data_IF_292456339038
#
_entry.id   IF_292456339038
#
_cell.length_a   1.000
_cell.length_b   1.000
_cell.length_c   1.000
_cell.angle_alpha   90.00
_cell.angle_beta   90.00
_cell.angle_gamma   90.00
#
_symmetry.space_group_name_H-M   'P 1'
#
loop_
_entity.id
_entity.type
_entity.pdbx_description
1 polymer ?
#
# COMPACT_ATOMS: atom_id res chain seq x y z
N UNK A 1 10.65 8.64 -24.56
CA UNK A 1 9.23 8.57 -24.52
C UNK A 1 8.63 8.58 -22.84
N UNK A 2 8.54 7.40 -22.18
CA UNK A 2 8.44 6.93 -20.87
C UNK A 2 8.73 7.60 -19.54
N UNK A 3 10.22 8.49 -20.07
CA UNK A 3 10.84 9.64 -18.98
C UNK A 3 10.37 10.68 -19.04
N UNK A 4 9.82 11.45 -19.88
CA UNK A 4 9.19 12.60 -20.18
C UNK A 4 7.20 12.69 -19.37
N UNK A 5 6.56 11.45 -19.95
CA UNK A 5 5.92 11.06 -19.18
C UNK A 5 5.59 10.59 -17.56
N UNK A 6 6.46 10.24 -17.34
CA UNK A 6 6.78 10.03 -15.80
C UNK A 6 6.82 11.53 -15.33
N UNK A 7 7.66 12.16 -15.81
CA UNK A 7 7.88 13.53 -15.10
C UNK A 7 6.71 14.23 -14.85
N UNK A 8 5.84 14.21 -16.45
CA UNK A 8 4.66 14.96 -16.20
C UNK A 8 3.68 14.27 -15.31
N UNK A 9 3.47 13.36 -15.07
CA UNK A 9 2.68 12.92 -13.96
C UNK A 9 3.45 12.82 -12.58
N UNK A 10 4.44 12.80 -11.95
CA UNK A 10 4.69 13.03 -10.99
C UNK A 10 4.53 15.02 -10.65
N UNK A 11 4.66 15.54 -11.88
CA UNK A 11 5.17 17.10 -11.39
C UNK A 11 3.04 17.31 -11.38
N UNK A 12 2.31 16.72 -11.95
CA UNK A 12 0.69 16.79 -11.54
C UNK A 12 0.23 16.01 -10.05
N UNK A 13 0.96 15.23 -9.49
CA UNK A 13 0.37 14.68 -8.16
C UNK A 13 1.23 15.90 -7.05
N UNK A 14 2.71 15.95 -7.16
CA UNK A 14 3.53 16.03 -6.46
C UNK A 14 2.86 17.16 -5.22
N UNK A 15 2.39 18.07 -5.40
CA UNK A 15 1.76 19.01 -4.84
C UNK A 15 0.89 18.52 -4.00
N UNK A 16 -0.13 17.62 -4.07
CA UNK A 16 -0.95 17.34 -3.31
C UNK A 16 -0.51 15.88 -2.44
N UNK A 17 0.11 15.37 -2.95
CA UNK A 17 1.29 14.58 -2.05
C UNK A 17 2.36 14.81 -0.97
N UNK A 18 3.01 16.20 -1.73
CA UNK A 18 3.76 16.88 -0.58
C UNK A 18 2.85 17.04 0.74
N UNK A 19 1.67 17.54 0.33
CA UNK A 19 0.48 18.33 1.24
C UNK A 19 0.17 17.00 2.62
N UNK A 20 0.11 16.15 1.82
CA UNK A 20 -0.37 15.33 2.62
C UNK A 20 0.81 14.25 3.49
N UNK A 21 2.09 14.64 3.32
CA UNK A 21 2.99 14.24 3.59
C UNK A 21 3.51 15.56 4.66
N UNK A 22 3.56 16.43 4.33
CA UNK A 22 3.34 17.31 5.40
C UNK A 22 2.59 17.64 6.71
N UNK A 23 1.52 17.28 6.44
CA UNK A 23 0.51 17.34 7.38
C UNK A 23 0.39 16.13 8.21
N UNK A 24 1.11 14.75 7.61
CA UNK A 24 1.32 13.68 8.26
C UNK A 24 2.76 13.84 9.78
N UNK A 25 3.78 14.24 9.03
CA UNK A 25 4.99 15.12 9.61
C UNK A 25 4.15 15.71 10.42
N UNK A 26 4.29 17.14 10.40
CA UNK A 26 3.26 17.95 11.35
C UNK A 26 2.62 17.37 12.72
N UNK A 27 1.88 16.52 12.15
CA UNK A 27 1.02 15.67 13.55
C UNK A 27 2.37 14.95 14.15
N UNK A 28 3.04 13.98 13.22
CA UNK A 28 4.42 13.71 14.44
C UNK A 28 4.69 14.18 14.88
N UNK A 29 5.12 15.22 14.60
CA UNK A 29 6.42 16.27 15.48
C UNK A 29 5.59 16.37 16.85
N UNK A 30 4.66 17.12 16.49
CA UNK A 30 3.54 17.47 17.70
C UNK A 30 3.35 16.38 18.48
N UNK A 31 2.89 15.26 18.08
CA UNK A 31 3.18 13.99 19.07
C UNK A 31 4.57 13.54 19.96
N UNK A 32 6.19 14.04 19.19
CA UNK A 32 6.87 14.02 19.19
C UNK A 32 7.07 14.79 21.12
N UNK A 33 6.55 16.03 20.44
CA UNK A 33 7.33 17.20 21.33
C UNK A 33 6.04 16.39 22.91
N UNK A 34 5.29 16.37 22.32
CA UNK A 34 4.46 16.45 23.81
C UNK A 34 4.48 14.96 24.74
N UNK A 35 5.01 13.87 24.19
CA UNK A 35 5.32 13.23 24.57
C UNK A 35 6.55 12.70 25.39
N UNK A 36 7.65 13.87 24.90
CA UNK A 36 9.24 13.87 25.22
C UNK A 36 8.98 14.75 26.86
N UNK A 37 7.90 15.81 26.90
CA UNK A 37 7.15 16.81 27.66
C UNK A 37 6.53 16.01 29.08
N UNK A 38 5.68 14.71 28.67
CA UNK A 38 5.34 13.59 29.74
C UNK A 38 6.51 13.48 30.27
N UNK A 39 7.53 12.39 29.90
CA UNK A 39 8.42 11.66 30.54
C UNK A 39 9.44 13.27 31.03
N UNK A 40 9.70 14.34 30.47
CA UNK A 40 10.54 15.08 31.32
C UNK A 40 10.31 15.07 33.21
N UNK A 41 8.58 15.61 33.07
CA UNK A 41 8.57 15.60 34.34
C UNK A 41 8.16 14.20 35.08
N UNK A 42 9.48 14.36 36.43
CA UNK A 42 8.96 13.61 37.66
C UNK A 42 7.84 13.65 38.57
N UNK A 43 7.01 12.89 38.04
CA UNK A 43 5.24 12.77 38.66
C UNK A 43 5.20 12.31 39.89
N UNK A 44 4.49 13.00 40.84
CA UNK A 44 3.92 12.05 42.01
C UNK A 44 2.98 11.27 41.04
N UNK A 45 3.11 9.91 42.38
CA UNK A 45 2.05 9.15 42.39
C UNK A 45 0.22 9.37 42.12
N UNK A 46 -0.38 10.49 42.56
CA UNK A 46 -1.25 10.74 41.91
C UNK A 46 -1.19 11.55 40.83
N UNK A 47 -0.72 11.91 40.17
CA UNK A 47 -0.72 12.26 38.66
C UNK A 47 -0.82 11.49 37.48
N UNK A 48 0.27 9.75 37.86
CA UNK A 48 0.70 9.01 37.14
C UNK A 48 -0.54 8.20 36.42
N UNK A 49 -2.15 8.54 36.89
CA UNK A 49 -2.93 7.89 35.94
C UNK A 49 -3.30 8.83 34.92
N UNK A 50 -3.55 10.36 35.59
CA UNK A 50 -3.88 11.33 34.11
C UNK A 50 -2.59 11.33 32.85
N UNK A 51 -1.29 10.81 33.30
CA UNK A 51 -0.15 10.85 32.41
C UNK A 51 -0.70 9.91 31.23
N UNK A 52 -1.17 8.83 32.05
CA UNK A 52 -1.20 7.16 31.41
C UNK A 52 -2.57 7.41 30.28
N UNK A 53 -3.56 8.00 30.86
CA UNK A 53 -4.63 8.26 29.87
C UNK A 53 -4.20 8.89 28.86
N UNK A 54 -3.51 10.47 29.17
CA UNK A 54 -3.10 11.18 28.00
C UNK A 54 -1.94 10.62 26.64
N UNK A 55 -1.25 9.86 27.62
CA UNK A 55 -0.55 9.04 26.27
C UNK A 55 -0.79 7.58 25.74
N UNK A 56 -2.45 7.20 26.26
CA UNK A 56 -2.97 6.51 25.12
C UNK A 56 -3.51 7.29 24.13
N UNK A 57 -3.62 8.56 24.83
CA UNK A 57 -4.74 9.07 23.93
C UNK A 57 -4.05 9.90 22.56
N UNK A 58 -2.63 10.09 22.88
CA UNK A 58 -1.35 10.63 21.97
C UNK A 58 -1.20 9.38 21.31
N UNK A 59 -1.19 8.28 21.56
CA UNK A 59 -0.71 7.10 20.74
C UNK A 59 -2.03 7.02 19.87
N UNK A 60 -3.21 6.84 20.18
CA UNK A 60 -3.84 6.59 19.90
C UNK A 60 -4.37 7.81 18.55
N UNK A 61 -3.83 8.99 18.17
CA UNK A 61 -3.62 10.14 17.72
C UNK A 61 -2.70 9.98 16.35
N UNK A 62 -1.82 9.34 16.76
CA UNK A 62 -0.72 8.67 16.26
C UNK A 62 -1.02 7.92 15.48
N UNK A 63 -1.48 6.63 15.74
CA UNK A 63 -1.90 5.75 15.01
C UNK A 63 -3.35 5.92 14.17
N UNK A 64 -4.24 6.90 14.45
CA UNK A 64 -5.18 7.15 13.27
C UNK A 64 -4.49 8.18 12.39
N UNK A 65 -3.63 8.77 12.56
CA UNK A 65 -2.93 10.03 11.35
C UNK A 65 -1.81 8.85 10.64
N UNK A 66 -1.16 8.20 11.12
CA UNK A 66 -0.57 6.64 10.51
C UNK A 66 -1.80 6.38 9.28
N UNK A 67 -2.90 5.61 9.81
CA UNK A 67 -3.59 5.14 8.71
C UNK A 67 -4.23 6.42 7.52
N UNK A 68 -4.97 7.30 8.48
CA UNK A 68 -5.18 8.28 7.80
C UNK A 68 -4.57 8.58 6.46
N UNK A 69 -2.81 9.16 6.38
CA UNK A 69 -2.02 9.70 5.49
C UNK A 69 -1.92 8.01 4.84
N UNK A 70 -1.98 7.32 4.91
CA UNK A 70 -1.91 5.82 3.96
C UNK A 70 -3.24 6.18 3.27
N UNK A 71 -4.03 5.99 3.60
CA UNK A 71 -5.42 5.73 2.83
C UNK A 71 -5.73 7.43 2.07
N UNK A 72 -5.50 8.41 2.19
CA UNK A 72 -5.36 9.62 1.95
C UNK A 72 -4.18 9.42 0.54
N UNK A 73 -3.26 9.40 0.49
CA UNK A 73 -2.21 9.23 -0.10
C UNK A 73 -2.93 7.77 -1.84
N UNK A 74 -3.82 6.93 -0.80
CA UNK A 74 -4.04 6.12 -2.13
C UNK A 74 -4.98 6.27 -2.51
N UNK A 75 -5.85 7.15 -1.87
CA UNK A 75 -7.25 7.61 -2.51
C UNK A 75 -7.31 8.84 -3.26
N UNK A 76 -6.11 9.40 -3.38
CA UNK A 76 -5.44 10.26 -4.07
C UNK A 76 -5.38 10.50 -5.47
N UNK A 77 -4.03 8.88 -5.44
CA UNK A 77 -3.64 8.32 -6.37
C UNK A 77 -4.73 7.48 -7.17
N UNK A 78 -5.55 7.41 -6.53
CA UNK A 78 -7.03 6.22 -7.52
C UNK A 78 -7.64 7.31 -8.25
N UNK A 79 -7.86 8.59 -7.64
CA UNK A 79 -8.67 9.76 -7.89
C UNK A 79 -8.45 10.64 -9.21
N UNK A 80 -6.88 10.26 -8.93
CA UNK A 80 -5.94 11.28 -9.92
C UNK A 80 -5.49 10.47 -11.34
N UNK A 81 -5.65 9.05 -11.33
CA UNK A 81 -5.79 8.27 -12.14
C UNK A 81 -6.98 8.68 -12.89
N UNK A 82 -8.62 8.45 -12.29
CA UNK A 82 -9.98 8.73 -12.73
C UNK A 82 -10.07 10.09 -13.24
N UNK A 83 -9.50 11.29 -12.76
CA UNK A 83 -9.34 12.82 -13.46
C UNK A 83 -8.72 12.55 -14.50
N UNK A 84 -7.33 12.19 -14.89
CA UNK A 84 -6.62 12.16 -15.89
C UNK A 84 -6.83 11.58 -17.04
N UNK A 85 -7.88 10.18 -16.51
CA UNK A 85 -8.04 9.35 -17.97
C UNK A 85 -9.45 9.83 -18.31
N UNK A 86 -10.47 10.20 -17.27
CA UNK A 86 -11.79 10.12 -17.45
C UNK A 86 -12.72 11.21 -17.38
N UNK A 87 -11.81 12.34 -16.94
CA UNK A 87 -12.59 13.72 -16.88
C UNK A 87 -12.14 14.44 -17.90
N UNK A 88 -12.64 15.77 -18.13
CA UNK A 88 -12.14 16.98 -18.91
C UNK A 88 -10.56 17.27 -19.62
N UNK A 89 -9.48 16.31 -18.55
CA UNK A 89 -8.22 16.22 -18.87
C UNK A 89 -8.35 14.63 -19.43
N UNK A 90 -8.60 13.76 -19.63
CA UNK A 90 -8.95 12.60 -20.06
C UNK A 90 -8.86 12.80 -21.80
N UNK A 91 -9.58 13.97 -22.20
CA UNK A 91 -9.34 14.33 -23.76
C UNK A 91 -8.13 14.82 -24.15
N UNK A 92 -7.42 15.76 -23.38
CA UNK A 92 -5.93 16.08 -23.67
C UNK A 92 -5.24 14.67 -23.92
N UNK A 93 -5.33 14.35 -22.86
CA UNK A 93 -4.42 12.42 -22.57
C UNK A 93 -4.23 11.64 -23.64
N UNK A 94 -6.10 11.58 -24.28
CA UNK A 94 -5.99 10.51 -25.59
C UNK A 94 -5.84 11.27 -26.64
N UNK A 95 -5.54 13.14 -27.13
CA UNK A 95 -5.03 13.36 -28.32
C UNK A 95 -3.59 13.76 -28.20
N UNK A 96 -2.66 13.05 -27.31
CA UNK A 96 -1.55 12.85 -27.53
C UNK A 96 -0.92 11.54 -28.25
N UNK A 97 -0.27 11.88 -29.27
CA UNK A 97 0.36 10.59 -29.43
C UNK A 97 0.91 9.54 -29.07
N UNK A 98 0.61 9.43 -27.83
CA UNK A 98 0.81 7.97 -26.50
C UNK A 98 0.27 6.72 -26.90
N UNK A 99 1.18 5.62 -25.98
CA UNK A 99 0.15 4.33 -26.53
C UNK A 99 -0.28 4.60 -24.70
N UNK A 100 -2.19 4.47 -24.87
CA UNK A 100 -2.80 4.29 -23.65
C UNK A 100 -1.74 2.97 -23.06
N UNK A 101 -1.38 1.95 -22.86
CA UNK A 101 -0.21 0.98 -22.51
C UNK A 101 0.70 1.56 -21.39
N UNK A 102 1.47 2.53 -22.49
CA UNK A 102 2.58 3.11 -21.43
C UNK A 102 2.20 4.39 -20.58
N UNK A 103 1.11 4.88 -20.77
CA UNK A 103 0.07 5.93 -19.62
C UNK A 103 -0.31 5.36 -18.69
N UNK A 104 -0.97 4.51 -18.58
CA UNK A 104 -1.74 3.18 -17.70
C UNK A 104 -0.34 2.49 -17.00
N UNK A 105 0.83 2.52 -17.29
CA UNK A 105 2.27 1.48 -16.61
C UNK A 105 2.65 2.93 -15.79
N UNK A 106 2.76 4.05 -16.61
CA UNK A 106 3.39 5.15 -15.49
C UNK A 106 2.56 5.57 -14.84
N UNK A 107 1.34 5.75 -15.22
CA UNK A 107 0.33 6.20 -13.61
C UNK A 107 0.47 4.54 -12.22
N UNK A 108 0.84 3.73 -12.42
CA UNK A 108 0.62 2.68 -11.86
C UNK A 108 1.95 3.11 -10.67
N UNK A 109 3.26 3.38 -11.76
CA UNK A 109 4.42 3.40 -11.46
C UNK A 109 4.72 4.85 -10.35
N UNK A 110 4.03 5.65 -10.78
CA UNK A 110 3.71 7.25 -10.12
C UNK A 110 3.24 6.78 -9.01
N UNK A 111 2.18 6.10 -8.96
CA UNK A 111 1.05 5.70 -7.48
C UNK A 111 1.97 4.49 -6.43
N UNK A 112 2.97 3.98 -7.15
CA UNK A 112 3.71 2.93 -6.39
C UNK A 112 4.65 3.92 -5.55
N UNK A 113 5.42 4.78 -6.68
CA UNK A 113 6.56 5.75 -5.98
C UNK A 113 5.67 6.84 -4.62
N UNK A 114 4.88 7.24 -5.28
CA UNK A 114 3.90 7.92 -3.94
C UNK A 114 3.69 6.92 -3.30
N UNK A 115 3.32 5.99 -2.73
CA UNK A 115 3.02 4.75 -2.16
C UNK A 115 4.25 4.79 -0.87
N UNK A 116 5.62 4.34 -1.74
CA UNK A 116 6.84 3.97 -1.02
C UNK A 116 6.87 5.21 -0.36
N UNK A 117 6.86 6.97 -0.76
CA UNK A 117 6.64 7.91 -0.14
C UNK A 117 6.62 8.23 0.98
N UNK A 118 4.70 7.96 1.13
CA UNK A 118 4.30 7.71 2.78
C UNK A 118 5.14 6.65 3.19
N UNK A 119 4.74 5.60 2.53
CA UNK A 119 5.79 4.51 3.89
C UNK A 119 7.15 5.04 4.36
N UNK A 120 7.56 5.18 3.77
CA UNK A 120 9.10 5.91 4.04
C UNK A 120 8.80 6.97 5.03
N UNK A 121 7.93 8.14 4.78
CA UNK A 121 7.60 9.01 5.75
C UNK A 121 7.04 8.84 6.88
N UNK A 122 5.70 7.83 7.06
CA UNK A 122 5.40 6.83 8.33
C UNK A 122 6.32 6.26 8.99
N UNK A 123 7.29 5.23 8.28
CA UNK A 123 8.81 4.61 9.14
C UNK A 123 9.48 6.00 9.67
N UNK A 124 9.88 7.28 9.34
CA UNK A 124 10.33 8.33 9.64
C UNK A 124 9.73 8.55 11.00
N UNK A 125 8.05 9.06 11.11
CA UNK A 125 7.37 9.13 11.91
C UNK A 125 7.32 8.29 13.27
N UNK A 126 6.82 6.83 13.12
CA UNK A 126 7.42 5.98 14.01
C UNK A 126 8.55 6.12 14.80
N UNK A 127 9.67 6.18 14.15
CA UNK A 127 11.21 6.30 14.63
C UNK A 127 11.02 7.52 15.27
N UNK A 128 10.68 8.37 14.88
CA UNK A 128 11.09 9.65 15.67
C UNK A 128 9.96 9.94 17.24
N UNK A 129 8.61 9.09 17.07
CA UNK A 129 7.95 8.86 17.97
C UNK A 129 8.58 7.95 18.76
N UNK A 130 9.33 6.92 18.64
CA UNK A 130 9.80 5.54 19.42
C UNK A 130 10.88 6.33 20.18
N UNK A 131 11.71 6.81 19.55
CA UNK A 131 13.09 7.98 20.57
C UNK A 131 12.23 9.08 21.54
N UNK A 132 11.39 9.78 21.18
CA UNK A 132 10.95 10.84 22.05
C UNK A 132 10.04 9.81 23.22
N UNK A 133 9.70 9.14 23.21
CA UNK A 133 9.06 8.08 24.16
C UNK A 133 9.74 7.48 25.07
N UNK A 134 11.17 7.00 24.33
CA UNK A 134 12.31 6.71 25.13
C UNK A 134 13.64 7.18 26.02
N UNK A 135 13.15 8.56 25.47
CA UNK A 135 14.43 9.55 25.53
C UNK A 135 15.83 9.04 24.75
N UNK A 136 15.70 8.38 23.76
CA UNK A 136 16.79 7.81 23.50
C UNK A 136 17.42 8.70 21.97
N UNK A 137 18.30 8.81 21.83
CA UNK A 137 19.13 9.26 20.34
C UNK A 137 18.56 8.32 19.40
N UNK A 138 18.31 8.93 18.08
CA UNK A 138 17.69 8.07 16.50
C UNK A 138 18.61 6.75 17.01
N UNK A 139 20.61 7.33 16.90
CA UNK A 139 20.94 5.97 16.63
C UNK A 139 20.90 4.71 17.39
N UNK A 140 20.63 5.11 18.80
CA UNK A 140 20.11 3.83 19.99
C UNK A 140 18.86 3.30 19.10
N UNK A 141 18.04 4.09 18.73
CA UNK A 141 16.68 3.42 18.51
C UNK A 141 17.21 2.15 17.16
N UNK A 142 17.91 2.94 16.42
CA UNK A 142 18.28 2.08 15.49
C UNK A 142 19.24 0.53 15.82
N UNK A 143 20.24 0.75 17.01
CA UNK A 143 20.87 -0.21 17.33
C UNK A 143 19.86 -1.09 18.03
N UNK A 144 18.52 -0.82 18.73
CA UNK A 144 17.61 -1.35 19.68
C UNK A 144 16.94 -2.14 18.19
N UNK A 145 16.56 -1.47 17.22
CA UNK A 145 15.65 -2.27 15.83
C UNK A 145 16.82 -3.58 15.39
N UNK A 146 17.59 -2.77 15.09
CA UNK A 146 18.88 -3.70 14.46
C UNK A 146 18.58 -5.09 15.31
N UNK A 147 19.01 -5.00 16.92
CA UNK A 147 18.46 -6.33 17.68
C UNK A 147 17.37 -7.00 17.76
N UNK A 148 16.39 -6.36 17.53
CA UNK A 148 14.58 -6.62 17.87
C UNK A 148 15.13 -7.75 16.55
N UNK A 149 15.04 -6.82 15.28
CA UNK A 149 15.36 -7.42 13.58
C UNK A 149 15.72 -9.19 13.99
N UNK A 150 17.32 -8.91 14.57
CA UNK A 150 18.10 -9.92 14.19
C UNK A 150 17.47 -11.40 14.83
N UNK A 151 16.79 -10.76 16.29
CA UNK A 151 16.06 -12.18 17.58
C UNK A 151 14.72 -12.71 16.82
N UNK A 152 13.96 -11.19 15.40
CA UNK A 152 12.93 -11.77 15.18
C UNK A 152 13.42 -12.80 13.35
N UNK A 153 14.50 -12.21 12.64
CA UNK A 153 15.08 -13.02 11.91
C UNK A 153 15.30 -14.44 12.40
N UNK A 154 16.17 -14.46 13.54
CA UNK A 154 16.87 -15.95 14.62
C UNK A 154 14.90 -16.56 14.60
N UNK A 155 14.20 -15.87 15.43
CA UNK A 155 13.26 -16.54 15.09
C UNK A 155 11.97 -16.91 14.49
N UNK A 156 12.31 -16.24 13.16
CA UNK A 156 11.63 -16.93 11.88
C UNK A 156 12.47 -18.33 11.42
N UNK A 157 13.60 -17.46 11.59
CA UNK A 157 14.49 -19.06 10.70
C UNK A 157 13.94 -20.38 11.59
N UNK A 158 14.23 -20.54 12.79
CA UNK A 158 14.00 -21.66 13.58
C UNK A 158 12.28 -22.27 13.41
N UNK A 159 11.01 -21.32 13.40
CA UNK A 159 10.12 -21.70 13.09
C UNK A 159 9.82 -21.91 11.40
N UNK A 160 10.30 -21.26 10.35
CA UNK A 160 10.19 -21.70 8.83
C UNK A 160 11.20 -23.00 8.92
N UNK A 161 12.68 -23.41 9.24
CA UNK A 161 13.24 -24.07 9.01
C UNK A 161 11.91 -25.66 9.54
N UNK A 162 11.49 -25.63 10.80
CA UNK A 162 10.67 -26.28 11.42
C UNK A 162 9.82 -26.86 10.62
N UNK A 163 8.99 -25.93 9.89
CA UNK A 163 8.02 -26.04 9.39
C UNK A 163 7.46 -26.42 7.43
N UNK A 164 8.51 -25.59 6.86
CA UNK A 164 8.19 -25.29 5.43
C UNK A 164 9.67 -26.09 4.98
N UNK A 165 11.25 -26.12 5.84
CA UNK A 165 12.37 -26.99 5.97
C UNK A 165 13.20 -25.58 5.01
N UNK A 166 12.44 -24.42 5.15
CA UNK A 166 13.54 -23.20 4.30
C UNK A 166 13.52 -22.19 5.27
N UNK A 167 14.91 -21.55 4.96
CA UNK A 167 15.77 -20.82 6.18
C UNK A 167 14.20 -19.16 6.16
N UNK A 168 15.12 -18.18 7.28
CA UNK A 168 14.73 -16.81 7.05
C UNK A 168 14.60 -16.09 5.97
N UNK A 169 15.55 -16.08 5.17
CA UNK A 169 16.15 -15.21 3.75
C UNK A 169 14.77 -15.59 2.82
N UNK A 170 14.28 -17.35 2.78
CA UNK A 170 13.24 -17.43 1.95
C UNK A 170 11.82 -16.80 2.26
N UNK A 171 12.07 -16.51 3.63
CA UNK A 171 10.21 -16.42 4.02
C UNK A 171 10.54 -14.64 3.58
N UNK A 172 11.22 -14.17 4.12
CA UNK A 172 11.30 -12.90 4.05
C UNK A 172 11.10 -12.70 2.75
N UNK A 173 12.00 -13.00 2.05
CA UNK A 173 12.01 -12.50 0.34
C UNK A 173 10.73 -12.93 -0.33
N UNK A 174 10.07 -13.65 0.12
CA UNK A 174 8.77 -14.07 -0.77
C UNK A 174 7.75 -13.28 -0.23
N UNK A 175 7.58 -13.04 1.30
CA UNK A 175 7.24 -11.84 2.07
C UNK A 175 7.06 -10.10 1.47
N UNK A 176 8.16 -9.62 1.19
CA UNK A 176 8.42 -8.18 0.54
C UNK A 176 7.81 -8.38 -0.91
N UNK A 177 8.03 -9.78 -1.77
CA UNK A 177 7.24 -9.92 -3.18
C UNK A 177 6.15 -9.73 -3.40
N UNK A 178 5.64 -10.63 -2.26
CA UNK A 178 3.75 -10.63 -2.12
C UNK A 178 3.53 -8.86 -1.85
N UNK A 179 3.90 -8.55 -1.08
CA UNK A 179 3.36 -7.13 -0.49
C UNK A 179 4.56 -6.56 -1.77
N UNK A 180 4.90 -6.21 -2.35
CA UNK A 180 5.26 -5.41 -3.11
C UNK A 180 4.08 -5.69 -4.72
N UNK A 181 4.06 -6.85 -5.01
CA UNK A 181 2.74 -6.98 -6.05
C UNK A 181 1.99 -7.03 -5.68
N UNK A 182 1.34 -6.62 -4.17
CA UNK A 182 -0.46 -6.56 -3.89
C UNK A 182 -0.61 -5.70 -3.92
N UNK A 183 0.24 -4.43 -3.40
CA UNK A 183 0.17 -3.06 -3.50
C UNK A 183 -0.26 -2.68 -5.10
N UNK A 184 0.63 -2.97 -5.91
CA UNK A 184 0.58 -2.47 -7.51
C UNK A 184 -0.82 -3.40 -8.14
N UNK A 185 -0.91 -4.23 -7.57
CA UNK A 185 -2.59 -5.11 -7.90
C UNK A 185 -3.41 -4.42 -7.69
N UNK A 186 -3.30 -3.33 -6.02
CA UNK A 186 -4.17 -3.21 -5.60
C UNK A 186 -5.09 -1.66 -6.20
N UNK A 187 -3.62 -1.22 -6.96
CA UNK A 187 -4.24 0.24 -7.33
C UNK A 187 -4.73 -0.09 -9.54
N UNK A 188 -4.33 -1.39 -9.59
CA UNK A 188 -4.67 -1.79 -11.11
C UNK A 188 -6.53 -2.50 -10.79
N UNK A 189 -6.78 -2.77 -9.56
CA UNK A 189 -7.59 -3.44 -9.16
C UNK A 189 -8.74 -2.18 -9.33
N UNK A 190 -8.23 -1.27 -8.92
CA UNK A 190 -9.31 -0.01 -8.82
C UNK A 190 -9.38 0.83 -10.04
N UNK A 191 -8.04 0.63 -10.79
CA UNK A 191 -8.02 1.62 -12.20
C UNK A 191 -8.63 0.83 -13.23
N UNK A 192 -8.99 -0.54 -12.84
CA UNK A 192 -9.93 -1.93 -14.27
C UNK A 192 -11.31 -1.25 -13.73
N UNK A 193 -11.48 -1.20 -12.45
CA UNK A 193 -13.07 -0.78 -11.88
C UNK A 193 -13.61 0.68 -12.45
N UNK A 194 -12.52 1.93 -12.42
CA UNK A 194 -12.79 2.76 -13.29
C UNK A 194 -12.93 2.86 -14.66
N UNK A 195 -12.12 2.22 -15.29
CA UNK A 195 -12.23 1.85 -16.70
C UNK A 195 -13.50 1.22 -17.13
N UNK A 196 -13.99 0.12 -16.17
CA UNK A 196 -15.25 -0.84 -16.59
C UNK A 196 -16.21 0.20 -16.43
N UNK A 197 -16.42 1.06 -15.49
CA UNK A 197 -17.41 2.11 -15.20
C UNK A 197 -17.71 3.04 -16.00
N UNK A 198 -16.51 3.26 -16.91
CA UNK A 198 -16.55 4.24 -18.08
C UNK A 198 -17.36 3.55 -19.08
N UNK A 199 -17.83 2.57 -19.77
CA UNK A 199 -18.78 1.55 -20.79
C UNK A 199 -20.18 2.14 -20.04
N UNK A 200 -20.79 2.40 -18.86
CA UNK A 200 -21.88 2.64 -18.52
C UNK A 200 -22.21 4.20 -18.94
N UNK A 201 -23.38 4.66 -19.56
CA UNK A 201 -23.54 5.96 -19.73
C UNK A 201 -24.60 6.63 -19.14
N UNK A 202 -24.88 6.11 -17.93
CA UNK A 202 -25.37 6.91 -17.32
C UNK A 202 -25.16 7.63 -15.77
N UNK A 203 -24.16 6.25 -15.13
CA UNK A 203 -24.56 6.45 -13.79
C UNK A 203 -22.53 6.28 -13.58
N UNK A 204 -21.76 7.12 -14.12
CA UNK A 204 -20.37 5.85 -14.48
C UNK A 204 -19.32 6.13 -13.01
N UNK A 205 -19.79 6.99 -12.03
CA UNK A 205 -19.16 6.28 -10.55
C UNK A 205 -20.18 5.09 -9.98
N UNK A 206 -21.20 5.17 -10.07
CA UNK A 206 -21.88 3.74 -9.84
C UNK A 206 -21.21 2.38 -10.30
N UNK A 207 -21.57 2.61 -11.30
CA UNK A 207 -20.82 1.59 -12.74
C UNK A 207 -19.78 0.76 -11.87
N UNK A 208 -18.64 1.93 -11.66
CA UNK A 208 -17.39 1.45 -11.53
C UNK A 208 -17.28 1.00 -9.70
N UNK A 209 -18.12 1.52 -8.76
CA UNK A 209 -18.29 0.62 -7.89
C UNK A 209 -18.68 -0.43 -8.24
N UNK A 210 -20.41 -0.79 -8.64
CA UNK A 210 -20.26 -2.10 -9.24
C UNK A 210 -19.54 -3.18 -10.12
N UNK A 211 -18.65 -2.71 -10.45
CA UNK A 211 -17.32 -2.76 -11.33
C UNK A 211 -16.78 -3.54 -10.28
N UNK A 212 -16.54 -2.77 -9.34
CA UNK A 212 -15.30 -3.42 -8.19
C UNK A 212 -16.04 -4.08 -7.85
N UNK A 213 -16.96 -4.13 -7.02
CA UNK A 213 -17.64 -5.34 -6.52
C UNK A 213 -17.43 -6.89 -7.25
N UNK A 214 -18.31 -6.55 -8.58
CA UNK A 214 -18.27 -7.86 -9.37
C UNK A 214 -16.32 -7.99 -9.73
N UNK A 215 -15.73 -7.43 -10.27
CA UNK A 215 -14.15 -7.89 -9.59
C UNK A 215 -13.63 -8.60 -8.15
N UNK A 216 -14.33 -8.26 -7.22
CA UNK A 216 -14.03 -8.92 -5.87
C UNK A 216 -14.67 -10.19 -6.11
N UNK A 217 -15.50 -10.48 -6.79
CA UNK A 217 -16.49 -11.81 -6.31
C UNK A 217 -15.78 -12.73 -6.96
N UNK A 218 -15.19 -12.09 -8.11
CA UNK A 218 -14.59 -13.00 -9.25
C UNK A 218 -13.13 -13.52 -8.44
N UNK A 219 -12.64 -12.36 -7.90
CA UNK A 219 -10.86 -12.47 -7.49
C UNK A 219 -11.26 -13.63 -6.19
N UNK A 220 -12.23 -13.48 -5.74
CA UNK A 220 -12.74 -14.49 -4.31
C UNK A 220 -12.84 -15.87 -4.77
N UNK A 221 -13.70 -15.94 -5.83
CA UNK A 221 -14.51 -17.15 -6.23
C UNK A 221 -12.86 -18.05 -6.62
N UNK A 222 -11.97 -17.34 -7.59
CA UNK A 222 -11.18 -18.28 -8.29
C UNK A 222 -9.88 -18.48 -7.29
N UNK A 223 -10.00 -17.58 -5.92
CA UNK A 223 -8.17 -17.57 -4.64
C UNK A 223 -9.34 -18.86 -4.42
N UNK A 224 -10.30 -18.81 -4.21
CA UNK A 224 -11.07 -19.93 -3.19
C UNK A 224 -10.99 -21.21 -3.85
N UNK A 225 -11.18 -21.29 -5.20
CA UNK A 225 -11.19 -22.87 -6.06
C UNK A 225 -9.76 -22.71 -6.60
N UNK A 226 -8.81 -22.15 -6.35
CA UNK A 226 -7.29 -22.48 -6.20
C UNK A 226 -6.99 -23.18 -4.90
N UNK A 227 -7.44 -22.79 -3.40
CA UNK A 227 -7.02 -23.07 -2.17
C UNK A 227 -7.88 -24.02 -1.96
N UNK A 228 -9.23 -24.64 -2.48
CA UNK A 228 -9.53 -25.96 -2.12
C UNK A 228 -9.25 -27.17 -2.99
N UNK A 229 -8.96 -26.98 -4.18
CA UNK A 229 -8.28 -27.83 -4.86
C UNK A 229 -6.99 -28.34 -4.30
N UNK A 230 -6.50 -28.02 -3.62
CA UNK A 230 -4.96 -27.89 -3.02
C UNK A 230 -5.09 -28.92 -2.14
N UNK A 231 -6.27 -28.95 -1.14
CA UNK A 231 -6.60 -29.18 -0.05
C UNK A 231 -6.93 -31.04 -0.36
N UNK A 232 -7.22 -31.20 -1.92
CA UNK A 232 -7.29 -32.52 -1.67
C UNK A 232 -6.57 -33.02 -2.81
N UNK A 233 -5.37 -32.80 -3.31
CA UNK A 233 -4.36 -32.98 -3.92
C UNK A 233 -2.58 -33.49 -2.75
N UNK A 234 -2.68 -32.47 -1.76
CA UNK A 234 -1.46 -32.30 -1.03
C UNK A 234 -1.36 -33.15 0.53
N UNK A 235 -1.00 -34.10 0.82
CA UNK A 235 -1.42 -35.04 2.36
C UNK A 235 -0.33 -34.23 3.42
N UNK A 236 0.96 -33.73 2.57
CA UNK A 236 1.68 -33.51 4.05
C UNK A 236 1.70 -31.96 3.90
N UNK A 237 1.70 -31.27 5.47
CA UNK A 237 1.30 -30.15 5.78
C UNK A 237 2.75 -28.71 5.60
N UNK A 238 3.87 -29.29 5.11
CA UNK A 238 4.90 -28.59 5.12
C UNK A 238 5.03 -28.23 3.74
N UNK A 239 4.39 -29.11 2.60
CA UNK A 239 4.55 -28.76 1.15
C UNK A 239 3.13 -27.92 1.07
N UNK A 240 2.38 -28.63 1.56
CA UNK A 240 0.91 -27.39 1.53
C UNK A 240 1.22 -25.64 1.79
N UNK A 241 2.16 -25.83 2.64
CA UNK A 241 2.25 -24.17 3.15
C UNK A 241 2.80 -23.63 1.75
N UNK A 242 4.22 -24.43 1.80
CA UNK A 242 5.35 -23.39 0.80
C UNK A 242 4.59 -23.54 -0.42
N UNK A 243 3.85 -24.80 -1.17
CA UNK A 243 2.84 -24.34 -1.83
C UNK A 243 2.09 -23.21 -2.42
N UNK A 244 1.32 -23.19 -0.71
CA UNK A 244 -0.09 -22.05 -0.82
C UNK A 244 0.59 -20.66 -1.41
N UNK A 245 2.12 -20.13 -0.48
CA UNK A 245 2.64 -19.09 -0.85
C UNK A 245 3.03 -18.80 -2.17
N UNK A 246 3.74 -19.94 -3.03
CA UNK A 246 3.88 -19.51 -4.33
C UNK A 246 2.88 -19.48 -5.49
N UNK A 247 2.12 -20.31 -5.25
CA UNK A 247 0.80 -19.96 -6.10
C UNK A 247 0.14 -18.51 -5.59
N UNK A 248 0.07 -18.34 -4.48
CA UNK A 248 -0.40 -16.91 -3.89
C UNK A 248 0.43 -15.93 -4.81
N UNK A 249 2.03 -16.18 -4.38
CA UNK A 249 2.52 -15.01 -5.29
C UNK A 249 2.27 -15.34 -6.97
N UNK A 250 2.35 -15.99 -7.91
CA UNK A 250 1.89 -16.19 -8.98
C UNK A 250 0.63 -15.73 -9.25
N UNK A 251 -0.45 -15.88 -8.60
CA UNK A 251 -1.88 -15.55 -8.71
C UNK A 251 -2.06 -14.00 -8.81
N UNK A 252 -1.54 -13.73 -7.45
CA UNK A 252 -1.18 -11.93 -8.06
C UNK A 252 -0.84 -11.50 -8.73
N UNK A 253 0.44 -11.97 -9.49
CA UNK A 253 1.32 -11.42 -10.22
C UNK A 253 0.60 -11.65 -11.78
N UNK A 254 -0.26 -12.78 -11.88
CA UNK A 254 -1.08 -13.12 -13.24
C UNK A 254 -2.16 -12.44 -13.11
N UNK A 255 -3.39 -12.10 -11.66
CA UNK A 255 -3.89 -11.23 -11.50
C UNK A 255 -3.85 -10.08 -12.23
N UNK A 256 -2.42 -9.23 -11.83
CA UNK A 256 -1.97 -8.01 -11.90
C UNK A 256 -2.06 -7.82 -13.02
N UNK A 257 -1.29 -8.74 -14.07
CA UNK A 257 -1.34 -8.89 -15.72
C UNK A 257 -2.43 -8.69 -16.16
N UNK A 258 -3.34 -9.39 -15.59
CA UNK A 258 -5.12 -9.52 -16.53
C UNK A 258 -5.26 -8.59 -16.28
N UNK A 259 -5.58 -7.89 -15.34
CA UNK A 259 -6.07 -6.50 -14.96
C UNK A 259 -5.39 -5.21 -16.25
N UNK A 260 -4.18 -5.08 -15.99
CA UNK A 260 -3.12 -4.28 -17.13
C UNK A 260 -3.79 -4.59 -18.38
N UNK A 261 -3.92 -5.63 -19.00
CA UNK A 261 -4.06 -6.16 -19.99
C UNK A 261 -5.51 -5.66 -20.14
N UNK A 262 -6.48 -6.01 -19.47
CA UNK A 262 -7.95 -5.54 -19.61
C UNK A 262 -8.00 -4.34 -19.87
N UNK A 263 -7.54 -3.48 -18.80
CA UNK A 263 -7.35 -2.05 -18.65
C UNK A 263 -7.15 -1.77 -20.15
N UNK A 264 -5.72 -2.25 -20.73
CA UNK A 264 -5.37 -1.31 -21.91
C UNK A 264 -5.99 -1.47 -23.31
N UNK A 265 -6.94 -2.95 -22.95
CA UNK A 265 -7.99 -3.45 -24.47
C UNK A 265 -8.98 -2.42 -24.09
N UNK A 266 -9.49 -2.43 -23.19
CA UNK A 266 -10.65 -0.97 -23.01
C UNK A 266 -10.45 0.40 -23.04
N UNK A 267 -9.50 0.66 -23.05
CA UNK A 267 -9.27 2.00 -23.75
C UNK A 267 -8.77 2.28 -24.96
N UNK A 268 -8.26 1.35 -25.27
CA UNK A 268 -8.00 1.12 -26.78
C UNK A 268 -9.15 1.24 -27.59
N UNK A 269 -9.91 0.23 -27.32
CA UNK A 269 -11.13 -0.93 -28.54
C UNK A 269 -12.72 0.05 -27.90
N UNK A 270 -12.55 0.31 -26.40
CA UNK A 270 -14.59 0.57 -26.07
C UNK A 270 -14.59 1.69 -25.66
N UNK A 271 -13.41 2.40 -25.67
CA UNK A 271 -13.63 4.22 -24.64
C UNK A 271 -14.14 5.22 -25.56
N UNK A 272 -15.40 5.30 -26.14
CA UNK A 272 -15.73 6.65 -26.95
C UNK A 272 -15.50 7.95 -25.64
N UNK A 273 -15.19 8.05 -25.77
CA UNK A 273 -15.38 9.90 -25.16
C UNK A 273 -15.97 11.00 -25.69
N UNK A 274 -16.51 10.63 -25.96
CA UNK A 274 -17.76 11.63 -26.28
C UNK A 274 -18.48 12.21 -24.86
#
# INVERSE_FOLDING_TARGET
>A
MLGKLFKYEFDRTWKVMVIIFAIASGIAIINCINISGVFADSLSVDEAGGILIFSVVLFSVFAMMVFASIFAGYIYSCWSFYKSMYSEQGYLTHTLPVDPAATIFVKLIVAFVWFMGNVLVVAISILAFACSGANMTPAEALARISEEWQKLVVTIDENAMEMIGHGAEYVITIVVLMALFSILRSYMFVFTSFTIGQLSNNHKVGSAVLAGFGLSIINRVVSATITVNRFNILTDFSDMIDSTVWISLVYTVVSLIVMYVVNVYLVKHKLNLQ
#
